data_IF_599918606896
#
_entry.id   IF_599918606896
#
_cell.length_a   1.000
_cell.length_b   1.000
_cell.length_c   1.000
_cell.angle_alpha   90.00
_cell.angle_beta   90.00
_cell.angle_gamma   90.00
#
_symmetry.space_group_name_H-M   'P 1'
#
loop_
_entity.id
_entity.type
_entity.pdbx_description
1 polymer ?
#
# COMPACT_ATOMS: atom_id res chain seq x y z
N UNK A 1 -29.80 -8.63 -17.93
CA UNK A 1 -27.90 -8.23 -17.76
C UNK A 1 -27.73 -6.65 -17.42
N UNK A 2 -27.89 -6.73 -16.07
CA UNK A 2 -27.62 -5.41 -16.09
C UNK A 2 -26.62 -5.30 -14.07
N UNK A 3 -25.92 -6.16 -14.42
CA UNK A 3 -25.22 -6.31 -13.03
C UNK A 3 -23.50 -5.86 -12.89
N UNK A 4 -23.14 -5.17 -14.58
CA UNK A 4 -22.09 -4.86 -14.31
C UNK A 4 -21.98 -3.12 -13.86
N UNK A 5 -22.85 -2.65 -13.78
CA UNK A 5 -22.61 -1.24 -13.28
C UNK A 5 -22.75 -1.03 -12.10
N UNK A 6 -23.48 -1.38 -11.47
CA UNK A 6 -23.56 -1.73 -10.02
C UNK A 6 -22.14 -1.60 -8.92
N UNK A 7 -21.60 -2.15 -10.14
CA UNK A 7 -19.95 -2.90 -9.01
C UNK A 7 -19.04 -1.95 -9.02
N UNK A 8 -19.22 -1.18 -10.40
CA UNK A 8 -18.40 0.18 -10.88
C UNK A 8 -18.38 1.69 -10.04
N UNK A 9 -19.74 1.86 -10.23
CA UNK A 9 -20.18 2.73 -9.66
C UNK A 9 -19.82 2.68 -7.66
N UNK A 10 -19.55 2.05 -7.12
CA UNK A 10 -19.24 1.51 -5.59
C UNK A 10 -17.86 1.33 -5.33
N UNK A 11 -17.48 1.15 -6.34
CA UNK A 11 -15.20 1.50 -6.40
C UNK A 11 -14.67 2.63 -6.61
N UNK A 12 -16.04 3.39 -7.45
CA UNK A 12 -15.14 4.71 -7.79
C UNK A 12 -15.76 5.86 -6.28
N UNK A 13 -17.10 5.19 -5.74
CA UNK A 13 -17.56 6.37 -4.65
C UNK A 13 -16.85 5.71 -3.34
N UNK A 14 -16.36 4.69 -3.35
CA UNK A 14 -15.49 4.54 -2.16
C UNK A 14 -14.16 4.85 -2.27
N UNK A 15 -13.61 5.38 -3.08
CA UNK A 15 -12.19 5.66 -3.89
C UNK A 15 -12.44 7.56 -3.42
N UNK A 16 -13.84 7.98 -3.40
CA UNK A 16 -13.79 8.97 -4.00
C UNK A 16 -14.32 9.82 -2.39
N UNK A 17 -15.03 9.53 -1.61
CA UNK A 17 -15.08 9.19 -0.06
C UNK A 17 -13.45 8.76 0.53
N UNK A 18 -12.95 8.61 0.20
CA UNK A 18 -11.33 8.82 0.91
C UNK A 18 -10.56 9.83 0.98
N UNK A 19 -10.75 10.31 0.04
CA UNK A 19 -10.15 11.54 -0.34
C UNK A 19 -10.56 12.86 -0.48
N UNK A 20 -12.35 12.69 0.36
CA UNK A 20 -12.56 13.89 1.01
C UNK A 20 -12.51 14.24 2.10
N UNK A 21 -12.10 13.05 3.40
CA UNK A 21 -12.27 12.70 4.51
C UNK A 21 -11.24 13.65 4.88
N UNK A 22 -11.74 14.95 5.49
CA UNK A 22 -10.91 16.24 6.26
C UNK A 22 -10.21 15.57 7.62
N UNK A 23 -8.93 15.31 7.46
CA UNK A 23 -8.39 14.67 8.87
C UNK A 23 -8.53 15.67 9.69
N UNK A 24 -8.79 15.41 10.66
CA UNK A 24 -9.21 16.16 12.19
C UNK A 24 -8.01 16.10 12.30
N UNK A 25 -7.57 17.40 13.07
CA UNK A 25 -6.09 17.65 13.46
C UNK A 25 -4.90 16.92 14.26
N UNK A 26 -4.97 15.59 13.27
CA UNK A 26 -3.67 15.13 14.40
C UNK A 26 -2.98 15.68 13.25
N UNK A 27 -1.78 16.47 13.98
CA UNK A 27 -0.30 16.62 13.21
C UNK A 27 0.37 14.95 12.87
N UNK A 28 -0.87 14.90 11.35
CA UNK A 28 -0.48 13.47 11.01
C UNK A 28 0.52 13.72 9.74
N UNK A 29 2.20 13.44 9.81
CA UNK A 29 3.11 13.32 8.84
C UNK A 29 2.06 12.38 7.62
N UNK A 30 2.36 12.85 6.40
CA UNK A 30 1.94 12.61 5.39
C UNK A 30 3.24 11.75 4.35
N UNK A 31 3.16 10.92 3.64
CA UNK A 31 4.33 9.97 3.15
C UNK A 31 3.89 9.56 1.56
N UNK A 32 4.64 9.65 0.77
CA UNK A 32 4.70 9.29 -0.30
C UNK A 32 5.54 8.49 -0.74
N UNK A 33 5.53 7.39 -2.06
CA UNK A 33 6.56 6.47 -2.06
C UNK A 33 6.07 6.29 -3.80
N UNK A 34 6.58 5.21 -4.13
CA UNK A 34 6.84 4.86 -5.46
C UNK A 34 7.67 2.98 -5.26
N UNK A 35 6.72 2.23 -5.50
CA UNK A 35 7.70 0.90 -4.83
C UNK A 35 7.44 0.00 -6.52
N UNK A 36 7.63 -1.05 -6.65
CA UNK A 36 7.80 -2.38 -7.50
C UNK A 36 7.59 -3.56 -6.55
N UNK A 37 6.50 -4.23 -7.40
CA UNK A 37 6.21 -5.26 -6.23
C UNK A 37 6.20 -6.87 -7.65
N UNK A 38 6.54 -7.96 -6.84
CA UNK A 38 6.54 -9.43 -7.60
C UNK A 38 5.86 -9.83 -6.59
N UNK A 39 4.99 -10.69 -7.25
CA UNK A 39 4.19 -11.26 -6.37
C UNK A 39 4.64 -13.19 -6.94
N UNK A 40 5.32 -14.08 -5.84
CA UNK A 40 4.94 -15.35 -6.33
C UNK A 40 3.59 -16.24 -6.60
N UNK A 41 2.85 -16.07 -7.62
CA UNK A 41 1.43 -17.02 -7.61
C UNK A 41 1.67 -17.78 -9.00
N UNK A 42 0.28 -18.46 -9.34
CA UNK A 42 0.04 -19.23 -10.72
C UNK A 42 -1.07 -18.16 -10.61
N UNK A 43 -0.86 -17.46 -12.12
CA UNK A 43 0.50 -16.51 -12.55
C UNK A 43 1.20 -15.62 -11.56
N UNK A 44 2.37 -15.56 -12.04
CA UNK A 44 3.16 -15.01 -11.17
C UNK A 44 2.76 -12.86 -11.28
N UNK A 45 2.70 -11.89 -10.77
CA UNK A 45 2.63 -10.88 -10.92
C UNK A 45 3.43 -10.12 -11.01
N UNK A 46 4.06 -9.12 -12.01
CA UNK A 46 5.36 -8.14 -11.59
C UNK A 46 4.31 -6.83 -12.28
N UNK A 47 4.42 -5.79 -10.84
CA UNK A 47 4.26 -4.25 -11.54
C UNK A 47 4.62 -3.39 -10.41
N UNK A 48 4.73 -1.88 -10.71
CA UNK A 48 5.27 -1.32 -10.08
C UNK A 48 4.12 0.36 -10.19
N UNK A 49 3.87 0.91 -9.10
CA UNK A 49 3.47 2.05 -8.99
C UNK A 49 3.51 3.42 -7.66
N UNK A 50 2.53 3.52 -7.52
CA UNK A 50 3.25 4.79 -5.92
C UNK A 50 1.73 4.28 -4.90
N UNK A 51 2.34 5.02 -3.93
CA UNK A 51 1.68 4.97 -2.33
C UNK A 51 1.77 6.13 -1.74
N UNK A 52 0.45 6.33 -1.01
CA UNK A 52 0.83 7.27 -0.06
C UNK A 52 -0.24 6.46 1.36
N UNK A 53 0.21 7.03 2.47
CA UNK A 53 -0.13 6.93 3.47
C UNK A 53 -0.20 8.28 4.42
N UNK A 54 -0.66 8.22 5.91
CA UNK A 54 -1.40 9.06 7.10
C UNK A 54 -0.75 8.39 7.86
N UNK A 55 0.20 9.19 8.87
CA UNK A 55 0.71 8.77 10.32
C UNK A 55 -0.27 9.32 11.25
N UNK A 56 -1.72 9.06 11.60
CA UNK A 56 -2.84 9.55 12.74
C UNK A 56 -1.64 9.02 13.72
N UNK A 57 -1.05 8.20 13.99
CA UNK A 57 -0.17 8.03 15.65
C UNK A 57 1.06 8.07 14.95
N UNK A 58 2.64 7.64 15.81
CA UNK A 58 4.02 7.76 15.73
C UNK A 58 3.92 6.52 15.27
N UNK A 59 3.24 5.44 15.55
CA UNK A 59 3.36 3.78 15.96
C UNK A 59 2.50 3.54 14.47
N UNK A 60 1.55 4.25 14.21
CA UNK A 60 0.66 3.68 13.28
C UNK A 60 0.62 4.46 11.74
N UNK A 61 1.07 3.57 10.88
CA UNK A 61 0.27 4.20 9.92
C UNK A 61 -0.18 3.31 8.61
N UNK A 62 -1.14 4.41 7.84
CA UNK A 62 -2.30 4.00 7.29
C UNK A 62 -1.41 3.89 5.60
N UNK A 63 -1.83 3.13 4.97
CA UNK A 63 -1.13 3.43 3.29
C UNK A 63 -1.91 2.71 2.40
N UNK A 64 -2.70 3.57 1.26
CA UNK A 64 -2.95 3.25 0.13
C UNK A 64 -2.14 3.00 -1.17
N UNK A 65 -2.15 1.93 -1.67
CA UNK A 65 -1.21 1.67 -3.29
C UNK A 65 -1.61 1.39 -4.43
N UNK A 66 -1.40 1.86 -4.86
CA UNK A 66 -2.17 1.47 -6.52
C UNK A 66 -0.72 1.12 -7.66
N UNK A 67 -1.06 -0.24 -8.32
CA UNK A 67 0.14 -0.57 -8.99
C UNK A 67 -0.63 -1.20 -10.54
N UNK A 68 0.51 -0.53 -11.82
CA UNK A 68 0.36 -1.01 -12.55
C UNK A 68 1.22 -2.41 -12.81
N UNK A 69 0.54 -3.59 -13.60
CA UNK A 69 1.42 -4.16 -14.07
C UNK A 69 1.15 -5.45 -14.80
N UNK A 70 1.55 -6.65 -14.86
CA UNK A 70 0.88 -7.96 -15.39
C UNK A 70 1.09 -9.15 -15.23
N UNK A 71 0.08 -10.39 -15.15
CA UNK A 71 0.23 -11.27 -14.58
C UNK A 71 0.28 -12.27 -16.10
N UNK A 72 -0.53 -12.66 -16.85
CA UNK A 72 -0.67 -13.08 -18.54
C UNK A 72 -0.96 -11.42 -19.20
N UNK A 73 -1.72 -11.01 -18.56
CA UNK A 73 -2.13 -9.99 -19.12
C UNK A 73 -2.13 -8.55 -18.10
N UNK A 74 -2.31 -7.50 -18.91
CA UNK A 74 -2.21 -5.99 -17.97
C UNK A 74 -3.37 -6.42 -17.07
N UNK A 75 -2.73 -5.49 -15.62
CA UNK A 75 -3.71 -5.63 -14.62
C UNK A 75 -2.97 -4.71 -13.88
N UNK A 76 -4.25 -4.14 -12.84
CA UNK A 76 -4.23 -2.92 -12.08
C UNK A 76 -4.44 -3.60 -10.65
N UNK A 77 -3.69 -3.33 -9.19
CA UNK A 77 -3.82 -3.77 -8.00
C UNK A 77 -3.90 -2.54 -7.35
N UNK A 78 -5.03 -2.38 -6.44
CA UNK A 78 -5.08 -1.70 -5.24
C UNK A 78 -4.89 -2.39 -3.75
N UNK A 79 -3.89 -1.77 -2.88
CA UNK A 79 -3.74 -1.64 -1.91
C UNK A 79 -4.63 -1.21 -0.48
N UNK A 80 -4.97 -1.92 0.48
CA UNK A 80 -5.33 -0.87 2.03
C UNK A 80 -4.56 -1.78 2.73
N UNK A 81 -3.84 -0.84 3.74
CA UNK A 81 -2.85 -1.52 4.39
C UNK A 81 -2.77 -0.82 5.59
N UNK A 82 -2.92 -1.09 6.95
CA UNK A 82 -2.13 -0.44 8.13
C UNK A 82 -0.75 -1.36 8.52
N UNK A 83 0.06 -0.19 8.98
CA UNK A 83 1.44 -0.73 9.03
C UNK A 83 1.48 -0.41 10.66
N UNK A 84 2.10 -1.17 11.52
CA UNK A 84 2.37 -0.51 13.09
C UNK A 84 4.00 -1.11 12.60
N UNK A 85 4.58 0.39 13.27
CA UNK A 85 6.28 0.69 13.32
C UNK A 85 6.77 0.26 14.97
N UNK A 86 7.57 -0.41 14.67
CA UNK A 86 7.90 -0.59 15.87
C UNK A 86 9.10 0.37 16.36
N UNK A 87 9.98 1.10 15.51
CA UNK A 87 10.57 2.43 16.02
C UNK A 87 10.71 3.38 15.10
N UNK A 88 9.31 4.41 15.24
CA UNK A 88 9.19 5.07 14.35
C UNK A 88 10.25 6.40 14.29
N UNK A 89 10.58 6.91 15.48
CA UNK A 89 11.78 7.84 15.72
C UNK A 89 13.10 7.96 15.30
N UNK A 90 13.48 6.85 14.78
CA UNK A 90 14.89 6.25 14.32
C UNK A 90 15.30 6.54 13.39
N UNK A 91 16.48 7.60 13.28
CA UNK A 91 16.91 8.47 12.49
C UNK A 91 18.06 7.96 11.79
N UNK A 92 18.24 6.71 12.01
CA UNK A 92 19.71 5.65 11.23
C UNK A 92 19.11 4.56 11.80
N UNK A 93 20.12 3.74 10.54
CA UNK A 93 19.70 2.50 10.27
C UNK A 93 18.39 2.31 9.71
N UNK A 94 18.19 0.87 9.66
CA UNK A 94 16.70 0.43 9.40
C UNK A 94 15.61 -0.13 10.46
N UNK A 95 14.35 0.41 10.76
CA UNK A 95 13.36 0.16 11.23
C UNK A 95 12.58 -0.99 10.86
N UNK A 96 12.08 -2.09 11.81
CA UNK A 96 11.13 -2.60 11.47
C UNK A 96 9.71 -2.43 11.70
N UNK A 97 8.79 -2.76 10.40
CA UNK A 97 7.34 -2.59 10.50
C UNK A 97 6.57 -3.80 10.11
N UNK A 98 5.43 -4.38 10.82
CA UNK A 98 4.53 -5.63 10.27
C UNK A 98 3.26 -4.51 10.37
N UNK A 99 2.56 -5.18 9.19
CA UNK A 99 1.19 -4.93 8.91
C UNK A 99 0.42 -5.80 8.58
N UNK A 100 -1.38 -4.97 8.25
CA UNK A 100 -2.14 -6.08 7.56
C UNK A 100 -3.03 -5.06 6.93
N UNK A 101 -3.87 -5.80 5.85
CA UNK A 101 -5.04 -5.22 5.05
C UNK A 101 -5.80 -5.42 4.14
N UNK A 102 -6.09 -5.27 2.88
CA UNK A 102 -7.07 -5.97 1.76
C UNK A 102 -6.21 -5.52 0.26
N UNK A 103 -5.87 -6.25 -0.31
CA UNK A 103 -5.47 -5.99 -1.92
C UNK A 103 -6.72 -6.36 -2.51
N UNK A 104 -6.75 -5.64 -4.32
CA UNK A 104 -7.58 -6.33 -5.00
C UNK A 104 -7.01 -5.75 -6.47
N UNK A 105 -6.87 -6.68 -7.19
CA UNK A 105 -6.60 -6.26 -8.55
C UNK A 105 -8.02 -6.76 -9.66
N UNK A 106 -7.67 -5.61 -10.59
CA UNK A 106 -8.55 -5.65 -12.06
C UNK A 106 -7.89 -6.95 -12.84
N UNK A 107 -8.82 -7.38 -13.27
CA UNK A 107 -8.06 -8.54 -14.53
C UNK A 107 -9.60 -9.53 -14.82
N UNK A 108 -9.55 -10.25 -15.86
CA UNK A 108 -10.67 -11.01 -16.83
C UNK A 108 -11.61 -12.04 -15.03
N UNK A 109 -11.03 -11.81 -13.65
CA UNK A 109 -11.05 -12.77 -12.55
C UNK A 109 -11.32 -11.55 -11.55
N UNK A 110 -11.03 -10.61 -11.59
CA UNK A 110 -11.48 -9.79 -10.80
C UNK A 110 -11.34 -10.38 -9.06
N UNK A 111 -9.65 -10.53 -8.44
CA UNK A 111 -9.76 -11.02 -7.23
C UNK A 111 -9.92 -9.59 -5.72
N UNK A 112 -10.25 -10.05 -5.05
CA UNK A 112 -9.23 -9.79 -3.59
C UNK A 112 -8.90 -10.89 -2.54
N UNK A 113 -7.78 -10.08 -1.71
CA UNK A 113 -7.29 -10.63 -0.45
C UNK A 113 -6.91 -9.86 0.68
N UNK A 114 -7.20 -10.52 1.52
CA UNK A 114 -6.53 -10.34 2.93
C UNK A 114 -5.05 -10.36 3.02
N UNK A 115 -4.10 -9.55 2.97
CA UNK A 115 -2.82 -9.08 3.17
C UNK A 115 -2.19 -8.95 4.62
N UNK A 116 -1.16 -9.49 4.61
CA UNK A 116 0.11 -9.03 5.30
C UNK A 116 1.40 -9.15 5.52
N UNK A 117 2.22 -8.18 5.79
CA UNK A 117 3.50 -7.66 5.23
C UNK A 117 3.98 -7.59 6.73
N UNK A 118 5.57 -7.92 6.68
CA UNK A 118 6.43 -7.18 7.07
C UNK A 118 7.75 -6.58 6.22
N UNK A 119 7.91 -5.34 7.40
CA UNK A 119 8.81 -4.27 6.32
C UNK A 119 10.15 -4.28 7.21
N UNK A 120 11.00 -3.40 6.20
CA UNK A 120 12.36 -2.92 6.90
C UNK A 120 12.13 -1.41 5.98
N UNK A 121 11.82 -0.48 6.65
CA UNK A 121 12.25 1.05 6.26
C UNK A 121 13.74 1.55 6.99
N UNK A 122 14.45 2.39 5.91
CA UNK A 122 15.89 2.96 6.13
C UNK A 122 15.39 4.43 7.06
N UNK A 123 15.54 5.06 8.18
CA UNK A 123 15.55 6.12 8.46
C UNK A 123 13.86 6.10 9.08
N UNK A 124 13.27 5.70 9.55
CA UNK A 124 11.55 5.81 9.94
C UNK A 124 11.23 7.33 10.10
N UNK A 125 12.37 7.83 11.05
CA UNK A 125 12.07 9.05 11.36
C UNK A 125 13.14 9.94 10.59
N UNK A 126 13.65 9.23 8.94
CA UNK A 126 14.07 10.47 8.29
C UNK A 126 12.68 10.56 7.18
N UNK A 127 13.41 12.14 6.43
CA UNK A 127 12.43 12.69 5.37
C UNK A 127 12.38 11.21 3.87
N UNK A 128 13.61 10.86 3.84
CA UNK A 128 13.09 9.86 2.93
C UNK A 128 14.27 8.27 3.37
N UNK A 129 13.48 7.37 2.45
CA UNK A 129 14.42 6.04 2.40
C UNK A 129 13.85 5.20 2.07
N UNK A 130 14.79 4.12 1.76
CA UNK A 130 13.83 2.84 1.12
C UNK A 130 12.89 2.21 1.70
N UNK A 131 12.80 0.98 1.14
CA UNK A 131 11.11 0.13 1.71
C UNK A 131 11.69 -1.22 1.31
N UNK A 132 11.63 -2.01 2.41
CA UNK A 132 11.68 -3.02 1.12
C UNK A 132 10.65 -4.15 2.36
N UNK A 133 9.49 -4.96 1.87
CA UNK A 133 8.60 -5.92 2.02
C UNK A 133 8.64 -7.38 2.01
N UNK A 134 7.81 -8.20 2.75
CA UNK A 134 8.13 -9.30 2.61
C UNK A 134 6.25 -9.56 2.95
N UNK A 135 5.92 -10.31 2.50
CA UNK A 135 4.47 -10.52 2.93
C UNK A 135 3.60 -11.82 1.65
N UNK A 136 2.22 -11.66 2.49
CA UNK A 136 1.66 -12.69 1.35
C UNK A 136 -0.09 -11.95 0.73
N UNK A 137 -0.64 -11.92 0.03
CA UNK A 137 -1.86 -11.39 -0.28
C UNK A 137 -2.00 -11.16 -1.68
N UNK A 138 -2.49 -12.87 -2.36
CA UNK A 138 -2.34 -13.16 -3.42
C UNK A 138 -1.30 -14.09 -4.11
N UNK A 139 -0.30 -14.03 -2.93
CA UNK A 139 0.44 -15.20 -3.26
C UNK A 139 1.79 -14.95 -2.11
N UNK A 140 2.64 -15.27 -2.34
CA UNK A 140 4.00 -14.62 -1.80
C UNK A 140 4.37 -13.15 -1.92
N UNK A 141 4.38 -12.12 -1.52
CA UNK A 141 4.93 -10.62 -1.78
C UNK A 141 6.24 -10.09 -1.35
N UNK A 142 6.98 -9.81 -2.74
CA UNK A 142 7.97 -8.86 -2.01
C UNK A 142 8.22 -7.55 -2.85
N UNK A 143 8.20 -6.61 -1.85
CA UNK A 143 8.23 -5.11 -2.58
C UNK A 143 9.87 -4.61 -2.18
N UNK A 144 10.02 -3.29 -2.92
CA UNK A 144 10.99 -2.65 -2.76
C UNK A 144 10.82 -0.94 -3.62
N UNK A 145 10.65 -0.32 -2.70
CA UNK A 145 10.46 1.23 -3.09
C UNK A 145 11.23 2.05 -2.08
N UNK A 146 10.63 3.31 -2.65
CA UNK A 146 11.67 4.67 -2.26
C UNK A 146 9.87 5.66 -1.67
N UNK A 147 10.75 6.15 -0.04
CA UNK A 147 9.90 7.08 0.54
C UNK A 147 10.01 8.20 0.98
N UNK A 148 8.98 9.57 0.25
CA UNK A 148 8.89 10.90 0.83
C UNK A 148 7.96 10.97 2.05
N UNK A 149 8.53 11.79 3.17
CA UNK A 149 7.95 11.83 3.87
C UNK A 149 7.40 14.05 4.15
N UNK A 150 6.42 14.04 3.98
CA UNK A 150 5.92 15.60 4.32
C UNK A 150 5.92 15.77 5.95
N UNK A 151 6.70 16.86 6.13
CA UNK A 151 5.54 17.32 7.30
C UNK A 151 4.72 18.51 6.58
N UNK A 152 3.45 17.92 8.17
CA UNK A 152 2.40 18.93 8.13
C UNK A 152 2.71 20.11 9.08
#
# INVERSE_FOLDING_TARGET
MTCGWTRRVLLLTGLALALTARPAAAQGHRELGVEGVALAADPAFFGAGIWGALRPSERLRLGVAVLSGARREAAVRGELVAHFLLDPARRSGAGLYGGGGVAAESGPTGQAWVTAVLGLEERPGGRSGWVVELGVGGGVRVSVGWRWRSRA
#
